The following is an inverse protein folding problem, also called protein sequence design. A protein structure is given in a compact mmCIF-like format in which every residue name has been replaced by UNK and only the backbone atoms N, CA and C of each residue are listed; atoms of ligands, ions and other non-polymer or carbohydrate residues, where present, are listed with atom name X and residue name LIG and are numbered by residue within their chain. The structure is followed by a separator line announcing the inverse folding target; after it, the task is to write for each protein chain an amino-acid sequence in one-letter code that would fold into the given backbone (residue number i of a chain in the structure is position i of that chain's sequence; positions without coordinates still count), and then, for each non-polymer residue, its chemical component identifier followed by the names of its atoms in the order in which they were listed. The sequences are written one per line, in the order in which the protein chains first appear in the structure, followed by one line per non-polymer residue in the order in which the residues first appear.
data_IF_468915754100
#
_entry.id   IF_468915754100
#
_cell.length_a   1.000
_cell.length_b   1.000
_cell.length_c   1.000
_cell.angle_alpha   90.00
_cell.angle_beta   90.00
_cell.angle_gamma   90.00
#
_symmetry.space_group_name_H-M   'P 1'
#
loop_
_entity.id
_entity.type
_entity.pdbx_description
1 polymer ?
#
# COMPACT_ATOMS: atom_id res chain seq x y z
N UNK A 1 33.63 1.18 -1.05
CA UNK A 1 32.15 0.97 -0.90
C UNK A 1 32.25 -0.43 -0.70
N UNK A 2 31.02 -0.11 0.71
CA UNK A 2 30.59 -1.51 1.30
C UNK A 2 29.42 -1.67 1.00
N UNK A 3 30.07 -3.20 0.57
CA UNK A 3 28.23 -4.13 0.24
C UNK A 3 27.41 -4.23 1.27
N UNK A 4 26.57 -4.38 1.28
CA UNK A 4 24.90 -4.16 2.55
C UNK A 4 25.45 -5.72 2.43
N UNK A 5 25.32 -5.99 4.03
CA UNK A 5 25.29 -7.90 4.16
C UNK A 5 24.38 -8.52 4.17
N UNK A 6 24.29 -9.94 3.50
CA UNK A 6 22.72 -10.83 3.22
C UNK A 6 21.94 -10.18 4.21
N UNK A 7 20.88 -10.21 3.50
CA UNK A 7 19.74 -10.01 4.67
C UNK A 7 18.19 -11.40 3.94
N UNK A 8 18.44 -12.19 5.17
CA UNK A 8 17.20 -13.66 4.12
C UNK A 8 15.86 -12.28 4.97
N UNK A 9 15.48 -12.44 3.58
CA UNK A 9 13.63 -12.15 3.34
C UNK A 9 12.56 -12.77 3.06
N UNK A 10 13.17 -14.32 3.52
CA UNK A 10 12.44 -15.43 2.87
C UNK A 10 11.01 -15.83 3.90
N UNK A 11 11.22 -15.20 5.12
CA UNK A 11 10.31 -14.70 6.28
C UNK A 11 8.95 -13.62 5.53
N UNK A 12 9.67 -12.74 4.54
CA UNK A 12 8.59 -11.81 4.24
C UNK A 12 7.99 -11.83 2.87
N UNK A 13 7.70 -12.99 2.79
CA UNK A 13 7.34 -12.82 1.13
C UNK A 13 5.90 -12.38 0.72
N UNK A 14 4.99 -11.95 1.04
CA UNK A 14 3.99 -11.36 0.77
C UNK A 14 3.46 -9.63 1.84
N UNK A 15 4.27 -10.13 2.90
CA UNK A 15 4.22 -9.01 3.85
C UNK A 15 5.46 -7.44 3.39
N UNK A 16 6.61 -7.74 2.52
CA UNK A 16 7.70 -6.79 2.10
C UNK A 16 8.97 -7.58 1.78
N UNK A 17 8.65 -8.68 1.47
CA UNK A 17 9.76 -9.51 0.74
C UNK A 17 10.25 -8.81 -1.05
N UNK A 18 8.96 -8.06 -1.10
CA UNK A 18 9.58 -7.84 -2.89
C UNK A 18 10.51 -6.53 -2.79
N UNK A 19 11.44 -6.64 -4.11
CA UNK A 19 12.63 -6.62 -4.52
C UNK A 19 12.48 -5.87 -6.04
N UNK A 20 12.44 -4.52 -6.43
CA UNK A 20 12.38 -3.81 -7.32
C UNK A 20 12.78 -2.82 -7.68
N UNK A 21 13.36 -1.73 -8.91
CA UNK A 21 13.60 -0.62 -9.22
C UNK A 21 12.52 0.44 -8.73
N UNK A 22 12.81 1.92 -8.88
CA UNK A 22 12.19 3.50 -8.38
C UNK A 22 10.84 3.11 -9.43
N UNK A 23 11.42 2.83 -10.65
CA UNK A 23 10.56 2.99 -11.60
C UNK A 23 9.52 1.82 -11.62
N UNK A 24 9.91 0.94 -10.93
CA UNK A 24 9.02 0.00 -11.21
C UNK A 24 7.56 0.14 -9.95
N UNK A 25 8.15 0.83 -8.45
CA UNK A 25 7.50 1.34 -7.66
C UNK A 25 6.19 2.34 -8.55
N UNK A 26 6.25 3.61 -8.98
CA UNK A 26 6.41 4.63 -10.04
C UNK A 26 5.24 3.81 -10.94
N UNK A 27 5.46 2.56 -11.48
CA UNK A 27 4.80 2.30 -12.41
C UNK A 27 3.78 1.36 -12.09
N UNK A 28 3.67 0.50 -10.71
CA UNK A 28 2.78 0.28 -9.77
C UNK A 28 2.21 1.12 -9.34
N UNK A 29 2.76 2.42 -8.48
CA UNK A 29 1.44 3.35 -8.06
C UNK A 29 0.62 3.87 -9.47
N UNK A 30 0.96 4.73 -10.65
CA UNK A 30 0.08 5.08 -11.60
C UNK A 30 -1.06 3.63 -12.31
N UNK A 31 -0.30 2.89 -12.27
CA UNK A 31 -1.03 1.65 -12.71
C UNK A 31 -2.35 1.79 -11.72
N UNK A 32 -2.55 1.33 -10.21
CA UNK A 32 -3.40 1.26 -9.34
C UNK A 32 -4.13 2.52 -9.29
N UNK A 33 -3.55 3.98 -9.59
CA UNK A 33 -4.10 5.06 -9.50
C UNK A 33 -5.34 5.12 -10.76
N UNK A 34 -4.89 5.10 -11.70
CA UNK A 34 -5.61 4.86 -12.92
C UNK A 34 -6.31 3.59 -13.27
N UNK A 35 -6.83 3.19 -12.02
CA UNK A 35 -7.40 2.15 -12.10
C UNK A 35 -6.90 0.53 -13.41
N UNK A 36 -5.79 0.39 -13.59
CA UNK A 36 -5.67 0.03 -14.89
C UNK A 36 -5.29 -1.54 -13.95
N UNK A 37 -5.45 -1.69 -12.08
CA UNK A 37 -4.86 -3.22 -11.92
C UNK A 37 -6.03 -3.15 -11.27
N UNK A 38 -6.89 -2.20 -10.87
CA UNK A 38 -8.29 -3.28 -9.69
C UNK A 38 -9.39 -2.74 -10.76
N UNK A 39 -10.75 -3.21 -10.61
CA UNK A 39 -11.78 -2.76 -11.01
C UNK A 39 -12.40 -1.57 -9.59
N UNK A 40 -13.03 -0.65 -10.32
CA UNK A 40 -13.48 0.72 -9.08
C UNK A 40 -14.00 0.02 -8.22
N UNK A 41 -14.48 -0.87 -8.32
CA UNK A 41 -15.38 -1.62 -6.98
C UNK A 41 -14.26 -1.90 -5.58
N UNK A 42 -13.31 -2.66 -6.55
CA UNK A 42 -12.13 -3.80 -5.68
C UNK A 42 -11.53 -2.24 -4.71
N UNK A 43 -11.16 -1.22 -5.76
CA UNK A 43 -10.55 0.06 -5.35
C UNK A 43 -10.87 0.27 -4.06
N UNK A 44 -12.00 0.85 -4.64
CA UNK A 44 -13.00 1.47 -3.02
C UNK A 44 -13.26 0.58 -2.22
N UNK A 45 -12.67 -0.57 -1.98
CA UNK A 45 -12.65 -1.99 -0.77
C UNK A 45 -10.98 -1.35 -0.24
N UNK A 46 -10.54 -0.91 -0.86
CA UNK A 46 -8.85 -1.21 -0.92
C UNK A 46 -8.77 -0.08 0.08
N UNK A 47 -9.19 1.15 -0.17
CA UNK A 47 -9.08 2.70 0.21
C UNK A 47 -10.16 2.72 1.31
N UNK A 48 -10.98 1.91 1.69
CA UNK A 48 -11.83 2.42 2.92
C UNK A 48 -11.35 1.69 4.42
N UNK A 49 -11.39 2.17 5.40
CA UNK A 49 -10.82 1.72 6.91
C UNK A 49 -11.56 1.03 7.14
N UNK A 50 -11.40 0.44 8.37
CA UNK A 50 -12.25 -0.90 9.35
C UNK A 50 -12.64 0.37 10.54
N UNK A 51 -13.68 -0.30 10.65
CA UNK A 51 -14.04 0.39 12.23
C UNK A 51 -13.54 -0.30 13.28
N UNK A 52 -13.50 -0.29 14.38
CA UNK A 52 -12.93 -1.14 15.59
C UNK A 52 -14.42 -1.27 16.24
N UNK A 53 -14.31 -2.29 17.34
CA UNK A 53 -15.80 -2.47 18.10
C UNK A 53 -16.26 -1.26 18.76
N UNK A 54 -15.02 -0.22 19.18
CA UNK A 54 -15.50 1.02 20.00
C UNK A 54 -15.64 2.33 18.94
N UNK A 55 -15.57 1.82 17.79
CA UNK A 55 -16.49 3.20 16.77
C UNK A 55 -15.21 3.58 16.49
N UNK A 56 -14.04 3.61 16.57
CA UNK A 56 -12.80 4.27 16.16
C UNK A 56 -12.42 3.77 14.50
N UNK A 57 -12.08 4.69 14.13
CA UNK A 57 -11.93 4.29 12.66
C UNK A 57 -9.79 3.55 12.84
N UNK A 58 -9.64 2.41 11.63
CA UNK A 58 -8.26 2.26 11.73
C UNK A 58 -7.40 3.23 10.87
N UNK A 59 -7.82 3.82 10.12
CA UNK A 59 -7.65 4.92 9.29
C UNK A 59 -6.36 3.68 8.35
N UNK A 60 -6.97 2.64 7.85
CA UNK A 60 -6.32 1.33 7.45
C UNK A 60 -7.17 0.58 6.40
N UNK A 61 -7.19 0.51 5.41
CA UNK A 61 -8.03 -0.44 4.46
C UNK A 61 -6.99 -1.53 4.09
N UNK A 62 -7.31 -1.96 2.70
CA UNK A 62 -6.57 -3.24 2.77
C UNK A 62 -5.16 -3.10 2.42
N UNK A 63 -3.97 -2.81 3.14
CA UNK A 63 -2.94 -2.92 2.97
C UNK A 63 -2.31 -1.42 2.52
N UNK A 64 -3.22 -0.40 2.73
CA UNK A 64 -3.05 0.81 2.50
C UNK A 64 -3.42 1.59 4.07
N UNK A 65 -2.35 2.59 4.21
CA UNK A 65 -2.94 4.04 5.13
C UNK A 65 -3.41 4.93 4.24
N UNK A 66 -4.75 5.21 4.83
CA UNK A 66 -6.12 6.19 4.32
C UNK A 66 -6.19 7.56 5.08
N UNK A 67 -5.23 8.29 4.69
CA UNK A 67 -4.83 9.63 5.31
C UNK A 67 -5.78 10.41 4.55
N UNK A 68 -5.91 11.67 5.24
CA UNK A 68 -6.56 13.01 4.81
C UNK A 68 -5.40 13.96 4.55
N UNK A 69 -5.30 14.56 3.77
CA UNK A 69 -3.91 15.65 3.44
C UNK A 69 -4.74 16.96 4.36
N UNK A 70 -3.81 17.97 4.11
CA UNK A 70 -3.94 19.23 4.90
C UNK A 70 -4.80 20.12 4.37
N UNK A 71 -4.98 19.63 2.95
CA UNK A 71 -6.51 20.24 2.26
C UNK A 71 -7.44 19.48 2.36
N UNK A 72 -7.45 18.40 2.85
CA UNK A 72 -8.96 17.93 2.89
C UNK A 72 -9.11 16.58 1.68
N UNK A 73 -8.23 16.18 0.62
CA UNK A 73 -7.96 15.69 0.07
C UNK A 73 -7.59 14.03 0.72
N UNK A 74 -8.17 12.52 -0.07
CA UNK A 74 -7.79 11.22 0.33
C UNK A 74 -6.73 11.39 -0.33
#
# INVERSE_FOLDING_TARGET
MFSAPNVDSSYKWSAGGFMGTVEDLARDAIALDTGKLLKPTTTAQVVTPFTLPNGASTGYGLGWRVETDKDGRQ
#
